data_IF_361241803437
#
_entry.id   IF_361241803437
#
_cell.length_a   1.000
_cell.length_b   1.000
_cell.length_c   1.000
_cell.angle_alpha   90.00
_cell.angle_beta   90.00
_cell.angle_gamma   90.00
#
_symmetry.space_group_name_H-M   'P 1'
#
loop_
_entity.id
_entity.type
_entity.pdbx_description
1 polymer ?
#
# COMPACT_ATOMS: atom_id res chain seq x y z
N UNK A 1 -8.83 -6.27 -11.38
CA UNK A 1 -7.12 -5.17 -11.86
C UNK A 1 -6.49 -6.16 -11.99
N UNK A 2 -5.80 -5.76 -12.80
CA UNK A 2 -4.45 -6.72 -13.57
C UNK A 2 -3.19 -5.95 -13.03
N UNK A 3 -2.51 -6.95 -12.57
CA UNK A 3 -1.54 -6.18 -11.71
C UNK A 3 0.11 -6.79 -12.79
N UNK A 4 0.75 -5.99 -12.77
CA UNK A 4 2.10 -6.58 -14.04
C UNK A 4 3.14 -5.26 -13.38
N UNK A 5 4.40 -5.69 -14.02
CA UNK A 5 5.85 -5.02 -13.82
C UNK A 5 5.86 -3.62 -13.13
N UNK A 6 4.45 -2.62 -14.13
CA UNK A 6 4.56 -1.17 -13.94
C UNK A 6 3.30 -0.62 -13.13
N UNK A 7 3.15 -1.78 -12.06
CA UNK A 7 2.12 -1.26 -11.01
C UNK A 7 2.47 -1.00 -10.13
N UNK A 8 2.12 0.48 -10.09
CA UNK A 8 2.83 1.34 -8.64
C UNK A 8 2.29 0.69 -6.85
N UNK A 9 2.69 0.59 -6.23
CA UNK A 9 2.40 0.38 -5.00
C UNK A 9 2.31 1.41 -3.85
N UNK A 10 0.93 1.46 -3.64
CA UNK A 10 0.90 2.35 -2.78
C UNK A 10 0.46 1.47 -1.29
N UNK A 11 0.60 2.60 0.28
CA UNK A 11 0.08 1.58 1.45
C UNK A 11 -0.64 2.92 2.28
N UNK A 12 -1.47 2.23 3.27
CA UNK A 12 -1.08 2.48 4.64
C UNK A 12 -0.89 1.83 5.64
N UNK A 13 0.33 2.26 6.37
CA UNK A 13 0.65 1.46 7.12
C UNK A 13 -0.11 2.38 8.99
N UNK A 14 -0.20 1.14 9.86
CA UNK A 14 -0.71 1.48 11.17
C UNK A 14 -0.60 -0.12 12.17
N UNK A 15 -1.22 0.15 13.02
CA UNK A 15 -1.08 -0.95 13.95
C UNK A 15 -2.45 -0.82 14.53
N UNK A 16 -3.71 -1.39 15.01
CA UNK A 16 -3.93 -2.37 14.05
C UNK A 16 -4.33 -1.68 12.73
N UNK A 17 -4.53 -2.22 11.60
CA UNK A 17 -4.87 -1.35 10.46
C UNK A 17 -5.65 -1.95 9.16
N UNK A 18 -5.57 -3.46 9.58
CA UNK A 18 -6.75 -4.72 8.70
C UNK A 18 -7.84 -4.01 8.78
N UNK A 19 -8.74 -3.32 9.18
CA UNK A 19 -10.26 -2.68 9.09
C UNK A 19 -10.38 -1.48 8.27
N UNK A 20 -9.08 -1.16 7.92
CA UNK A 20 -9.26 0.14 7.18
C UNK A 20 -9.86 0.17 5.84
N UNK A 21 -10.85 0.82 5.72
CA UNK A 21 -11.04 0.77 4.23
C UNK A 21 -10.97 1.37 2.66
N UNK A 22 -9.87 1.90 3.37
CA UNK A 22 -8.58 2.65 2.24
C UNK A 22 -8.20 1.81 1.14
N UNK A 23 -7.76 0.73 1.55
CA UNK A 23 -7.92 -0.66 0.17
C UNK A 23 -8.70 -0.49 -0.30
N UNK A 24 -10.26 -0.94 -0.33
CA UNK A 24 -11.59 -1.11 -0.71
C UNK A 24 -11.54 0.27 -1.69
N UNK A 25 -11.27 1.81 -0.72
CA UNK A 25 -11.84 2.95 -1.80
C UNK A 25 -10.56 2.83 -2.82
N UNK A 26 -9.30 2.91 -2.48
CA UNK A 26 -8.30 3.13 -3.72
C UNK A 26 -8.18 2.11 -4.87
N UNK A 27 -8.26 1.07 -4.50
CA UNK A 27 -8.27 0.01 -5.50
C UNK A 27 -9.33 0.06 -6.22
N UNK A 28 -10.94 0.28 -5.61
CA UNK A 28 -11.63 0.56 -6.56
C UNK A 28 -11.69 1.83 -7.60
N UNK A 29 -11.14 3.09 -7.16
CA UNK A 29 -10.96 3.93 -7.63
C UNK A 29 -9.88 3.95 -8.49
N UNK A 30 -8.97 3.47 -8.33
CA UNK A 30 -7.75 2.72 -9.37
C UNK A 30 -8.10 2.25 -10.65
N UNK A 31 -9.10 1.34 -10.32
CA UNK A 31 -9.90 -0.01 -11.29
C UNK A 31 -10.91 1.36 -11.91
N UNK A 32 -11.31 2.27 -10.95
CA UNK A 32 -12.42 2.84 -12.57
C UNK A 32 -11.55 3.73 -13.09
N UNK A 33 -10.64 4.59 -12.60
CA UNK A 33 -9.70 5.72 -13.60
C UNK A 33 -8.64 5.08 -14.10
N UNK A 34 -8.88 4.04 -14.21
CA UNK A 34 -7.80 2.91 -15.23
C UNK A 34 -6.08 3.32 -15.18
N UNK A 35 -5.68 3.69 -13.29
CA UNK A 35 -4.78 3.34 -13.24
C UNK A 35 -3.78 2.26 -12.62
N UNK A 36 -2.69 2.13 -13.08
CA UNK A 36 -2.32 1.04 -12.54
C UNK A 36 -1.57 0.69 -11.13
N UNK A 37 -2.29 0.67 -10.17
CA UNK A 37 -1.98 1.15 -9.05
C UNK A 37 -2.82 -0.21 -8.01
N UNK A 38 -2.12 -0.54 -6.81
CA UNK A 38 -2.28 -1.13 -6.09
C UNK A 38 -2.34 -0.51 -4.49
N UNK A 39 -3.49 -0.31 -3.76
CA UNK A 39 -3.07 -0.19 -2.35
C UNK A 39 -3.59 -0.91 -1.43
N UNK A 40 -2.45 -0.36 -0.56
CA UNK A 40 -2.10 -2.12 0.62
C UNK A 40 -2.69 -1.62 2.12
N UNK A 41 -2.75 -2.22 2.91
CA UNK A 41 -2.85 -1.94 4.76
C UNK A 41 -1.71 -3.03 4.75
N UNK A 42 -0.42 -2.18 5.36
CA UNK A 42 0.41 -2.78 5.88
C UNK A 42 0.10 -2.95 8.06
N UNK A 43 -0.23 -3.84 8.27
CA UNK A 43 0.21 -3.99 9.93
C UNK A 43 1.55 -4.10 10.13
N UNK A 44 2.05 -3.27 11.16
CA UNK A 44 3.40 -2.88 11.39
C UNK A 44 3.30 -2.22 13.00
N UNK A 45 3.99 -3.24 13.88
CA UNK A 45 4.06 -3.38 15.22
C UNK A 45 4.80 -1.70 15.46
N UNK A 46 4.78 -0.60 16.31
CA UNK A 46 5.48 0.53 16.79
C UNK A 46 6.98 -0.09 16.68
N UNK A 47 7.45 -1.18 17.31
CA UNK A 47 8.46 -1.37 17.36
C UNK A 47 9.46 -2.10 16.47
N UNK A 48 8.48 -2.17 15.00
CA UNK A 48 9.22 -2.66 13.89
C UNK A 48 9.02 -1.21 12.61
N UNK A 49 8.73 -0.08 13.05
CA UNK A 49 8.54 1.15 12.34
C UNK A 49 10.14 1.75 11.58
N UNK A 50 11.52 1.33 12.98
CA UNK A 50 12.34 2.06 12.31
C UNK A 50 12.77 0.95 11.10
N UNK A 51 12.29 -0.48 11.45
CA UNK A 51 13.33 -1.50 10.34
C UNK A 51 11.85 -1.86 8.70
N UNK A 52 10.81 -1.06 9.24
CA UNK A 52 9.95 -1.15 7.78
C UNK A 52 10.38 0.05 6.95
N UNK A 53 10.51 1.21 7.76
CA UNK A 53 10.76 2.22 6.65
C UNK A 53 12.43 1.97 5.89
N UNK A 54 13.39 1.18 6.75
CA UNK A 54 14.69 1.22 5.93
C UNK A 54 13.97 0.19 5.26
N UNK A 55 13.41 -0.83 5.29
CA UNK A 55 12.97 -1.44 3.70
C UNK A 55 12.18 -0.64 2.64
N UNK A 56 11.48 0.29 3.38
CA UNK A 56 10.89 1.34 2.11
C UNK A 56 11.84 2.28 1.66
N UNK A 57 12.78 2.19 1.53
CA UNK A 57 14.30 3.20 0.90
C UNK A 57 14.58 2.22 -0.32
N UNK A 58 14.32 1.37 -0.39
CA UNK A 58 15.02 -0.16 -1.58
C UNK A 58 13.76 -0.78 -2.27
N UNK A 59 12.23 -0.70 -1.53
CA UNK A 59 11.25 -1.47 -2.37
C UNK A 59 10.75 -0.21 -2.98
N UNK A 60 10.05 -0.22 -4.22
CA UNK A 60 9.65 0.78 -4.80
C UNK A 60 8.10 1.33 -4.78
N UNK A 61 8.16 1.83 -3.25
CA UNK A 61 6.89 2.48 -2.68
C UNK A 61 6.54 4.03 -3.19
N UNK A 62 5.34 4.00 -4.00
CA UNK A 62 4.60 5.53 -4.43
C UNK A 62 4.74 6.49 -3.54
N UNK A 63 4.33 6.22 -2.53
CA UNK A 63 3.65 7.11 -1.00
C UNK A 63 3.97 6.90 -0.02
#
# INVERSE_FOLDING_TARGET
MKIDSATSLYAVIGHPVRHSLSPVMHNFLFQKYKINAVYLAFDISPNDLRVFFQAMRVIPVAG
#
